data_IF_097742179518
#
_entry.id   IF_097742179518
#
_cell.length_a   1.000
_cell.length_b   1.000
_cell.length_c   1.000
_cell.angle_alpha   90.00
_cell.angle_beta   90.00
_cell.angle_gamma   90.00
#
_symmetry.space_group_name_H-M   'P 1'
#
loop_
_entity.id
_entity.type
_entity.pdbx_description
1 polymer ?
#
# COMPACT_ATOMS: atom_id res chain seq x y z
N UNK A 1 14.27 7.72 12.82
CA UNK A 1 13.96 6.46 13.81
C UNK A 1 14.78 5.76 13.32
N UNK A 2 16.45 5.28 13.64
CA UNK A 2 17.32 4.50 13.46
C UNK A 2 17.03 2.91 13.86
N UNK A 3 17.66 2.10 14.24
CA UNK A 3 17.68 0.34 14.58
C UNK A 3 16.73 0.04 14.92
N UNK A 4 15.49 0.93 15.48
CA UNK A 4 14.24 0.57 16.22
C UNK A 4 13.31 0.75 14.94
N UNK A 5 13.33 1.28 14.54
CA UNK A 5 12.44 1.59 13.22
C UNK A 5 11.23 0.60 12.94
N UNK A 6 11.36 -0.40 13.27
CA UNK A 6 10.35 -1.60 13.12
C UNK A 6 10.13 -2.35 14.64
N UNK A 7 10.01 -1.96 15.56
CA UNK A 7 9.89 -2.24 16.74
C UNK A 7 8.78 -1.87 17.04
N UNK A 8 8.08 -2.84 18.26
CA UNK A 8 6.82 -2.78 18.82
C UNK A 8 6.83 -1.77 19.05
N UNK A 9 7.35 -0.79 19.73
CA UNK A 9 7.51 0.24 20.41
C UNK A 9 7.56 1.34 19.31
N UNK A 10 8.23 1.25 18.31
CA UNK A 10 8.24 2.43 17.68
C UNK A 10 6.46 2.69 16.69
N UNK A 11 6.72 1.21 16.40
CA UNK A 11 4.74 1.31 15.87
C UNK A 11 3.71 1.70 16.63
N UNK A 12 4.00 1.53 18.40
CA UNK A 12 3.39 1.97 19.49
C UNK A 12 3.36 3.60 19.28
N UNK A 13 4.72 4.06 19.14
CA UNK A 13 5.00 5.47 18.76
C UNK A 13 3.95 5.68 17.43
N UNK A 14 4.54 5.63 16.81
CA UNK A 14 3.34 6.01 15.28
C UNK A 14 2.11 5.90 15.59
N UNK A 15 1.49 4.77 16.37
CA UNK A 15 0.03 4.90 16.33
C UNK A 15 -0.48 5.65 17.19
N UNK A 16 0.31 6.37 18.30
CA UNK A 16 -0.08 7.32 19.18
C UNK A 16 0.06 9.00 18.26
N UNK A 17 0.92 8.94 17.50
CA UNK A 17 1.00 10.34 16.77
C UNK A 17 -0.45 10.38 15.52
N UNK A 18 -0.64 9.19 15.07
CA UNK A 18 -1.73 8.97 14.46
C UNK A 18 -2.91 9.40 14.74
N UNK A 19 -3.20 9.12 16.70
CA UNK A 19 -4.49 9.07 17.02
C UNK A 19 -5.37 7.89 16.80
N UNK A 20 -4.79 6.49 16.64
CA UNK A 20 -5.07 5.42 16.79
C UNK A 20 -4.47 5.02 17.77
N UNK A 21 -3.99 5.20 18.44
CA UNK A 21 -3.90 4.87 20.47
C UNK A 21 -3.61 5.94 21.20
N UNK A 22 -4.73 5.87 21.61
CA UNK A 22 -5.49 7.42 22.88
C UNK A 22 -5.30 6.19 24.34
N UNK A 23 -4.78 8.00 25.51
CA UNK A 23 -5.33 7.47 26.45
C UNK A 23 -6.71 7.28 26.77
N UNK A 24 -7.55 7.44 28.02
CA UNK A 24 -8.80 7.34 28.65
C UNK A 24 -9.52 8.94 28.36
N UNK A 25 -10.66 8.85 27.83
CA UNK A 25 -11.20 10.46 27.57
C UNK A 25 -10.56 10.85 26.50
N UNK A 26 -9.92 10.39 25.27
CA UNK A 26 -9.13 10.64 23.91
C UNK A 26 -7.86 11.37 24.36
N UNK A 27 -6.88 11.77 26.06
CA UNK A 27 -5.70 12.29 25.97
C UNK A 27 -4.80 11.34 25.00
N UNK A 28 -3.62 12.56 25.02
CA UNK A 28 -2.43 12.25 24.20
C UNK A 28 -1.93 10.71 24.80
N UNK A 29 -1.97 9.82 24.12
CA UNK A 29 -1.01 8.20 24.64
C UNK A 29 -0.23 8.23 25.46
N UNK A 30 1.00 8.69 25.39
CA UNK A 30 2.62 8.78 26.26
C UNK A 30 2.23 9.63 27.48
N UNK A 31 1.55 11.07 27.51
CA UNK A 31 1.25 12.05 28.33
C UNK A 31 0.08 10.78 29.13
N UNK A 32 -1.15 10.31 29.15
CA UNK A 32 -1.70 9.53 29.75
C UNK A 32 -0.87 8.09 30.68
N UNK A 33 -0.34 7.50 29.47
CA UNK A 33 0.52 6.29 29.85
C UNK A 33 1.52 6.64 30.89
N UNK A 34 2.30 7.72 30.97
CA UNK A 34 3.21 8.47 31.62
C UNK A 34 2.31 8.14 32.89
N UNK A 35 1.61 9.46 33.38
CA UNK A 35 0.42 10.08 34.25
C UNK A 35 0.13 8.04 35.19
N UNK A 36 -0.35 7.50 34.33
CA UNK A 36 -0.67 6.08 34.73
C UNK A 36 0.38 5.24 35.55
N UNK A 37 1.43 5.28 35.00
CA UNK A 37 2.71 4.54 35.33
C UNK A 37 3.44 5.29 36.40
N UNK A 38 3.37 6.88 36.69
CA UNK A 38 3.57 7.30 38.05
C UNK A 38 2.77 7.73 39.10
N UNK A 39 1.12 7.16 38.64
CA UNK A 39 0.41 7.25 39.82
C UNK A 39 -0.49 6.22 40.16
N UNK A 40 -0.95 5.18 39.31
CA UNK A 40 -1.34 4.12 39.47
C UNK A 40 -0.29 2.90 39.60
N UNK A 41 -0.68 1.94 40.27
CA UNK A 41 0.20 0.65 40.53
C UNK A 41 0.30 0.19 39.39
N UNK A 42 1.00 -1.20 39.74
CA UNK A 42 1.86 -2.21 38.54
C UNK A 42 0.35 -2.43 37.74
N UNK A 43 -0.57 -2.77 38.22
CA UNK A 43 -1.79 -3.83 37.59
C UNK A 43 -2.58 -3.04 36.24
N UNK A 44 -2.28 -1.27 36.30
CA UNK A 44 -2.66 -0.63 35.77
C UNK A 44 -2.10 -0.53 34.28
N UNK A 45 -0.22 -0.52 34.52
CA UNK A 45 0.56 -0.50 33.70
C UNK A 45 0.37 -1.82 32.83
N UNK A 46 -0.37 -2.94 33.55
CA UNK A 46 -0.56 -4.06 32.52
C UNK A 46 -1.49 -4.00 31.71
N UNK A 47 -2.74 -2.99 32.09
CA UNK A 47 -3.48 -2.70 31.09
C UNK A 47 -2.91 -1.65 29.93
N UNK A 48 -2.09 -0.77 30.55
CA UNK A 48 -1.43 -0.32 29.36
C UNK A 48 -0.98 -1.13 28.05
N UNK A 49 -0.21 -1.77 28.56
CA UNK A 49 0.50 -2.95 27.63
C UNK A 49 -0.45 -3.77 26.96
N UNK A 50 -1.58 -3.77 27.49
CA UNK A 50 -2.52 -4.62 26.85
C UNK A 50 -3.27 -3.93 25.65
N UNK A 51 -3.68 -2.70 25.97
CA UNK A 51 -4.22 -1.69 25.24
C UNK A 51 -3.38 -1.83 23.92
N UNK A 52 -1.62 -1.27 23.82
CA UNK A 52 -1.19 -1.45 22.70
C UNK A 52 -1.00 -2.62 22.40
N UNK A 53 -0.84 -3.39 22.94
CA UNK A 53 -1.17 -4.67 22.16
C UNK A 53 -2.27 -4.97 21.47
N UNK A 54 -3.01 -4.73 22.18
CA UNK A 54 -4.59 -4.85 21.50
C UNK A 54 -4.57 -3.66 19.68
N UNK A 55 -4.49 -2.34 20.40
CA UNK A 55 -4.57 -1.99 18.76
C UNK A 55 -3.31 -2.03 18.15
N UNK A 56 -2.27 -2.49 18.47
CA UNK A 56 -1.01 -3.51 17.19
C UNK A 56 -1.97 -4.74 16.51
N UNK A 57 -2.86 -5.29 17.60
CA UNK A 57 -3.77 -6.66 17.17
C UNK A 57 -4.79 -5.79 16.10
N UNK A 58 -5.53 -4.94 16.34
CA UNK A 58 -6.63 -4.77 16.27
C UNK A 58 -6.43 -4.14 14.24
N UNK A 59 -5.41 -4.13 13.70
CA UNK A 59 -5.57 -4.26 12.12
C UNK A 59 -5.13 -5.88 11.75
N UNK A 60 -4.64 -6.57 12.50
CA UNK A 60 -4.70 -8.05 11.69
C UNK A 60 -5.77 -8.60 12.37
N UNK A 61 -6.45 -8.61 14.00
CA UNK A 61 -7.84 -9.08 13.49
C UNK A 61 -8.75 -8.84 12.57
N UNK A 62 -8.83 -7.21 12.44
CA UNK A 62 -9.79 -7.16 11.69
C UNK A 62 -9.67 -7.70 9.93
N UNK A 63 -8.48 -7.38 9.39
CA UNK A 63 -7.99 -8.26 8.23
C UNK A 63 -8.16 -9.76 8.13
N UNK A 64 -8.53 -10.22 9.60
CA UNK A 64 -8.60 -11.80 9.46
C UNK A 64 -10.15 -12.15 9.47
N UNK A 65 -10.62 -11.04 9.93
CA UNK A 65 -12.59 -11.54 9.61
C UNK A 65 -12.86 -10.89 8.31
N UNK A 66 -12.58 -10.12 8.18
CA UNK A 66 -12.59 -9.46 6.54
C UNK A 66 -12.21 -10.36 5.19
N UNK A 67 -11.00 -11.54 5.57
CA UNK A 67 -10.78 -12.65 5.08
C UNK A 67 -11.57 -13.87 4.75
N UNK A 68 -11.77 -13.70 6.57
CA UNK A 68 -12.81 -15.28 6.51
C UNK A 68 -14.44 -14.65 5.72
N UNK A 69 -14.94 -13.58 6.10
CA UNK A 69 -16.25 -13.30 5.50
C UNK A 69 -16.00 -13.51 3.95
N UNK A 70 -14.79 -13.05 3.01
CA UNK A 70 -14.91 -13.03 1.97
C UNK A 70 -14.62 -14.48 1.47
N UNK A 71 -14.23 -15.02 2.08
CA UNK A 71 -13.75 -16.49 1.03
C UNK A 71 -15.25 -17.57 1.87
N UNK A 72 -16.38 -17.18 2.51
CA UNK A 72 -17.19 -17.62 2.58
C UNK A 72 -18.48 -17.30 1.94
N UNK A 73 -18.05 -16.01 1.15
CA UNK A 73 -18.88 -14.93 0.14
C UNK A 73 -18.41 -16.16 -1.56
N UNK A 74 -17.25 -16.21 -1.16
CA UNK A 74 -16.42 -17.26 -2.81
C UNK A 74 -17.17 -18.54 -2.58
N UNK A 75 -16.92 -19.07 -1.17
CA UNK A 75 -17.48 -20.42 -1.25
C UNK A 75 -19.17 -20.53 -1.68
N UNK A 76 -19.51 -19.50 -0.90
CA UNK A 76 -21.34 -19.42 -1.15
C UNK A 76 -21.27 -19.09 -3.15
N UNK A 77 -20.50 -18.70 -3.60
CA UNK A 77 -20.90 -18.53 -5.16
C UNK A 77 -20.32 -19.86 -5.71
N UNK A 78 -20.08 -21.02 -4.81
CA UNK A 78 -19.24 -22.25 -5.70
C UNK A 78 -18.26 -21.83 -7.08
N UNK A 79 -17.38 -20.97 -6.55
CA UNK A 79 -16.52 -20.23 -7.34
C UNK A 79 -15.07 -21.39 -7.36
N UNK A 80 -15.25 -21.82 -6.36
CA UNK A 80 -13.29 -22.69 -5.60
C UNK A 80 -14.50 -23.89 -4.99
N UNK A 81 -13.64 -24.89 -5.77
CA UNK A 81 -14.17 -26.48 -5.28
C UNK A 81 -12.90 -27.02 -4.51
N UNK A 82 -12.63 -26.43 -3.19
CA UNK A 82 -11.75 -26.92 -2.41
C UNK A 82 -12.10 -27.53 -1.02
N UNK A 83 -11.44 -28.10 -0.03
CA UNK A 83 -11.49 -28.92 0.75
C UNK A 83 -11.99 -27.73 2.37
N UNK A 84 -12.40 -27.98 3.17
CA UNK A 84 -12.53 -27.25 4.23
C UNK A 84 -11.07 -26.79 4.90
N UNK A 85 -10.39 -27.55 4.82
CA UNK A 85 -8.83 -27.50 5.52
C UNK A 85 -7.89 -26.61 3.95
N UNK A 86 -8.36 -27.10 2.93
CA UNK A 86 -7.47 -25.86 2.36
C UNK A 86 -8.31 -24.48 2.31
N UNK A 87 -9.40 -24.17 2.54
CA UNK A 87 -10.13 -23.02 2.41
C UNK A 87 -9.53 -22.57 3.71
N UNK A 88 -9.06 -23.11 4.50
CA UNK A 88 -8.66 -22.63 6.13
C UNK A 88 -7.20 -22.16 5.97
N UNK A 89 -6.43 -22.96 5.29
CA UNK A 89 -5.36 -22.47 4.61
C UNK A 89 -4.83 -21.41 3.78
N UNK A 90 -5.94 -21.08 2.83
CA UNK A 90 -6.20 -20.43 1.75
C UNK A 90 -6.08 -18.90 2.54
N UNK A 91 -7.26 -19.24 3.56
CA UNK A 91 -7.45 -17.30 4.53
C UNK A 91 -6.64 -17.14 5.19
N UNK A 92 -5.57 -18.26 5.75
CA UNK A 92 -4.34 -17.68 6.44
C UNK A 92 -3.24 -16.99 5.47
N UNK A 93 -3.03 -17.72 4.57
CA UNK A 93 -2.09 -17.02 3.58
C UNK A 93 -2.56 -15.38 3.21
N UNK A 94 -3.71 -15.67 3.28
CA UNK A 94 -4.13 -13.97 2.34
C UNK A 94 -4.00 -13.35 3.77
N UNK A 95 -4.41 -13.59 5.14
CA UNK A 95 -4.35 -12.75 5.92
C UNK A 95 -3.22 -12.67 6.12
N UNK A 96 -1.69 -13.36 5.98
CA UNK A 96 -0.25 -13.05 6.21
C UNK A 96 0.00 -12.05 5.00
N UNK A 97 -0.52 -12.31 4.07
CA UNK A 97 -0.29 -11.57 2.87
C UNK A 97 -0.58 -9.96 2.84
N UNK A 98 -1.81 -9.83 4.20
CA UNK A 98 -2.34 -8.73 4.06
C UNK A 98 -1.57 -7.75 4.87
N UNK A 99 -1.35 -8.69 6.30
CA UNK A 99 -0.67 -7.99 7.48
C UNK A 99 0.91 -7.41 6.64
N UNK A 100 1.89 -8.56 5.84
CA UNK A 100 3.27 -7.90 4.87
C UNK A 100 2.55 -6.76 4.23
N UNK A 101 1.35 -6.42 3.60
CA UNK A 101 1.51 -5.09 2.98
C UNK A 101 1.07 -3.99 3.69
N UNK A 102 0.32 -4.76 5.06
CA UNK A 102 0.06 -3.34 6.06
C UNK A 102 1.54 -3.13 6.32
N UNK A 103 2.12 -3.66 7.29
CA UNK A 103 3.94 -3.80 7.78
C UNK A 103 4.30 -2.61 6.78
N UNK A 104 4.24 -3.31 5.29
CA UNK A 104 5.27 -2.61 4.28
C UNK A 104 4.86 -1.40 4.14
N UNK A 105 3.65 -0.84 4.20
CA UNK A 105 3.00 0.36 4.28
C UNK A 105 3.38 1.05 5.12
N UNK A 106 3.36 0.78 6.55
CA UNK A 106 3.94 1.39 7.91
C UNK A 106 5.18 2.05 7.67
N UNK A 107 6.23 0.78 7.42
CA UNK A 107 7.90 1.32 6.68
C UNK A 107 8.08 2.40 5.39
N UNK A 108 7.03 2.04 4.83
CA UNK A 108 6.89 3.13 3.70
C UNK A 108 6.71 4.70 4.41
N UNK A 109 6.00 4.81 5.19
CA UNK A 109 4.73 6.01 5.92
C UNK A 109 3.71 6.02 4.78
N UNK A 110 3.52 4.86 4.35
CA UNK A 110 2.16 5.47 3.77
C UNK A 110 0.60 4.88 4.81
N UNK A 111 -0.08 5.42 5.04
CA UNK A 111 -1.63 5.62 5.61
C UNK A 111 -2.19 4.34 5.43
N UNK A 112 -3.05 3.73 6.06
CA UNK A 112 -3.85 2.63 5.90
C UNK A 112 -4.69 2.98 4.99
N UNK A 113 -5.35 3.44 4.13
CA UNK A 113 -6.31 3.73 3.19
C UNK A 113 -5.53 4.22 2.15
N UNK A 114 -4.42 5.09 1.99
CA UNK A 114 -3.85 5.08 0.78
C UNK A 114 -3.84 4.18 -0.46
N UNK A 115 -3.88 4.58 -1.25
CA UNK A 115 -3.70 3.19 -2.64
C UNK A 115 -2.16 3.00 -2.79
N UNK A 116 -1.58 2.14 -3.31
CA UNK A 116 -0.41 2.10 -3.90
C UNK A 116 -0.01 1.99 -5.18
N UNK A 117 0.90 2.11 -5.93
CA UNK A 117 0.75 1.65 -7.09
C UNK A 117 0.81 0.15 -7.80
N UNK A 118 1.76 -0.18 -6.70
CA UNK A 118 1.66 -1.85 -7.21
C UNK A 118 2.50 -2.30 -5.86
N UNK A 119 2.01 -3.81 -5.95
CA UNK A 119 2.18 -4.97 -5.23
C UNK A 119 2.92 -5.89 -5.40
N UNK A 120 3.19 -6.38 -5.25
CA UNK A 120 4.30 -8.10 -5.80
C UNK A 120 3.92 -9.24 -4.67
N UNK A 121 3.58 -10.06 -5.04
CA UNK A 121 3.63 -11.38 -3.60
C UNK A 121 4.09 -12.52 -4.45
N UNK A 122 5.65 -12.84 -3.76
CA UNK A 122 5.90 -13.95 -4.27
C UNK A 122 5.69 -14.93 -3.15
N UNK A 123 5.57 -15.74 -3.62
CA UNK A 123 5.01 -17.32 -2.72
C UNK A 123 6.51 -18.07 -2.75
N UNK A 124 6.40 -18.92 -1.83
CA UNK A 124 7.77 -20.16 -1.46
C UNK A 124 7.41 -21.67 -2.52
N UNK A 125 6.11 -21.75 -2.21
CA UNK A 125 5.32 -22.67 -2.34
C UNK A 125 4.28 -22.58 -3.69
N UNK A 126 3.53 -24.11 -4.14
CA UNK A 126 2.48 -23.91 -5.53
C UNK A 126 1.46 -23.54 -4.52
N UNK A 127 0.98 -23.97 -3.62
CA UNK A 127 -0.16 -23.78 -2.39
C UNK A 127 -0.65 -22.97 -1.97
N UNK A 128 0.69 -22.07 -1.30
CA UNK A 128 0.60 -20.46 -1.83
C UNK A 128 0.41 -19.68 -2.73
N UNK A 129 0.92 -19.59 -3.75
CA UNK A 129 0.28 -19.49 -5.07
C UNK A 129 -0.79 -19.38 -5.21
N UNK A 130 -1.59 -21.12 -5.50
CA UNK A 130 -3.15 -20.94 -5.59
C UNK A 130 -3.76 -20.07 -4.63
N UNK A 131 -3.50 -20.42 -3.47
CA UNK A 131 -4.44 -19.34 -2.53
C UNK A 131 -4.22 -17.84 -2.73
N UNK A 132 -3.01 -17.06 -3.07
CA UNK A 132 -3.23 -15.79 -3.66
C UNK A 132 -3.60 -15.58 -5.01
N UNK A 133 -3.16 -16.14 -6.01
CA UNK A 133 -4.23 -16.27 -7.45
C UNK A 133 -6.01 -16.11 -6.79
N UNK A 134 -6.29 -17.33 -6.40
CA UNK A 134 -7.41 -17.37 -5.97
C UNK A 134 -8.20 -15.91 -5.25
N UNK A 135 -7.58 -15.81 -4.19
CA UNK A 135 -8.05 -14.28 -3.25
C UNK A 135 -7.55 -12.97 -3.73
N UNK A 136 -6.90 -12.92 -5.18
CA UNK A 136 -6.64 -11.50 -6.04
C UNK A 136 -7.26 -10.59 -5.78
N UNK A 137 -8.63 -10.95 -6.04
CA UNK A 137 -9.85 -9.32 -5.44
C UNK A 137 -9.55 -9.23 -4.28
N UNK A 138 -9.64 -9.73 -3.31
CA UNK A 138 -9.69 -9.48 -1.23
C UNK A 138 -8.21 -8.90 -1.82
N UNK A 139 -7.44 -8.99 -1.86
CA UNK A 139 -5.93 -8.71 -1.84
C UNK A 139 -5.71 -7.19 -2.49
N UNK A 140 -6.14 -7.45 -3.56
CA UNK A 140 -5.92 -5.68 -4.40
C UNK A 140 -6.93 -4.73 -3.38
N UNK A 141 -7.87 -5.51 -2.95
CA UNK A 141 -9.29 -4.39 -2.33
C UNK A 141 -9.11 -3.86 -1.18
N UNK A 142 -8.57 -4.87 -0.22
CA UNK A 142 -7.72 -4.69 1.03
C UNK A 142 -6.22 -3.67 0.94
N UNK A 143 -5.10 -3.99 0.03
CA UNK A 143 -4.32 -3.41 0.08
C UNK A 143 -4.44 -2.46 -0.43
N UNK A 144 -5.62 -1.93 -1.31
CA UNK A 144 -5.29 -0.65 -1.91
C UNK A 144 -4.61 -0.60 -3.17
N UNK A 145 -4.12 -1.78 -3.61
CA UNK A 145 -3.27 -1.70 -4.78
C UNK A 145 -3.73 -1.54 -5.91
N UNK A 146 -3.09 -0.26 -6.85
CA UNK A 146 -3.60 -0.37 -8.45
C UNK A 146 -3.35 -1.90 -8.86
N UNK A 147 -2.12 -2.16 -8.68
CA UNK A 147 -1.49 -3.53 -9.35
C UNK A 147 -1.37 -4.56 -8.59
N UNK A 148 -1.32 -5.73 -8.94
CA UNK A 148 -1.10 -6.53 -7.86
C UNK A 148 -0.10 -7.85 -8.85
N UNK A 149 1.08 -8.12 -8.93
CA UNK A 149 1.85 -8.95 -9.53
C UNK A 149 2.14 -10.54 -8.42
N UNK A 150 2.01 -11.37 -9.19
CA UNK A 150 2.00 -12.79 -8.29
C UNK A 150 3.39 -13.10 -9.12
N UNK A 151 3.88 -13.88 -8.12
CA UNK A 151 5.43 -13.96 -8.27
C UNK A 151 5.30 -15.52 -7.48
N UNK A 152 6.09 -16.52 -9.08
CA UNK A 152 5.67 -17.96 -8.65
C UNK A 152 7.23 -18.17 -7.83
N UNK A 153 7.63 -19.42 -7.27
CA UNK A 153 8.42 -19.72 -6.18
C UNK A 153 9.95 -19.65 -6.95
N UNK A 154 10.27 -20.21 -8.00
CA UNK A 154 11.21 -20.57 -9.19
C UNK A 154 11.28 -18.69 -9.94
N UNK A 155 10.33 -18.19 -9.70
CA UNK A 155 10.25 -16.47 -10.36
C UNK A 155 11.35 -15.48 -10.19
N UNK A 156 11.81 -14.32 -10.42
CA UNK A 156 11.75 -12.99 -10.31
C UNK A 156 10.90 -12.21 -10.58
N UNK A 157 10.42 -11.43 -9.46
CA UNK A 157 9.92 -10.28 -9.66
C UNK A 157 10.19 -9.22 -10.76
N UNK A 158 9.49 -8.96 -11.97
CA UNK A 158 9.92 -8.23 -13.03
C UNK A 158 9.96 -6.80 -12.70
N UNK A 159 9.62 -6.29 -10.89
CA UNK A 159 9.68 -5.19 -10.49
C UNK A 159 11.41 -5.00 -10.45
N UNK A 160 12.08 -5.96 -10.12
CA UNK A 160 13.40 -5.60 -9.70
C UNK A 160 14.59 -5.37 -10.50
N UNK A 161 15.66 -4.21 -9.94
CA UNK A 161 16.16 -4.00 -10.85
C UNK A 161 17.16 -5.08 -11.47
N UNK A 162 17.44 -4.94 -12.36
CA UNK A 162 18.14 -5.75 -13.02
C UNK A 162 19.50 -5.33 -13.56
N UNK A 163 20.80 -5.47 -13.21
CA UNK A 163 22.22 -5.37 -13.95
C UNK A 163 23.31 -6.07 -14.42
N UNK A 164 23.73 -5.72 -15.47
CA UNK A 164 23.65 -7.03 -16.74
C UNK A 164 25.57 -6.70 -16.61
N UNK A 165 25.91 -7.85 -15.73
CA UNK A 165 27.73 -7.72 -15.47
C UNK A 165 28.34 -8.89 -17.09
N UNK A 166 29.10 -8.22 -17.64
CA UNK A 166 29.70 -8.84 -18.54
C UNK A 166 31.15 -9.31 -17.61
N UNK A 167 31.43 -10.96 -18.19
CA UNK A 167 32.36 -11.59 -17.93
C UNK A 167 33.22 -11.37 -19.19
N UNK A 168 34.13 -10.16 -19.20
CA UNK A 168 35.05 -9.33 -19.54
C UNK A 168 36.22 -10.52 -20.39
N UNK A 169 36.71 -11.59 -19.54
CA UNK A 169 37.65 -12.93 -20.18
C UNK A 169 36.99 -13.42 -20.60
N UNK A 170 35.68 -14.71 -20.30
CA UNK A 170 35.42 -14.88 -21.32
C UNK A 170 34.60 -13.77 -22.41
N UNK A 171 34.14 -13.22 -22.55
CA UNK A 171 33.49 -12.55 -23.40
C UNK A 171 35.35 -12.54 -24.70
N UNK A 172 36.31 -11.84 -24.12
CA UNK A 172 37.23 -11.60 -24.90
C UNK A 172 38.06 -13.06 -25.38
N UNK A 173 38.00 -14.27 -24.66
CA UNK A 173 38.18 -14.98 -25.25
C UNK A 173 37.70 -15.94 -26.57
N UNK A 174 36.52 -15.30 -26.27
CA UNK A 174 35.51 -15.70 -27.66
C UNK A 174 35.32 -14.85 -29.04
N UNK A 175 35.33 -13.15 -28.35
CA UNK A 175 35.11 -12.43 -29.37
C UNK A 175 36.35 -11.11 -28.98
N UNK A 176 37.78 -11.17 -29.24
CA UNK A 176 39.13 -10.42 -29.43
C UNK A 176 38.40 -8.91 -29.46
N UNK A 177 38.31 -8.85 -30.64
CA UNK A 177 38.23 -7.50 -31.33
C UNK A 177 36.83 -7.17 -30.75
N UNK A 178 35.96 -7.69 -30.78
CA UNK A 178 34.30 -7.00 -30.24
C UNK A 178 33.81 -7.25 -28.81
N UNK A 179 34.91 -7.81 -27.79
CA UNK A 179 34.83 -7.76 -26.51
C UNK A 179 34.05 -6.58 -25.72
N UNK A 180 35.10 -5.21 -26.41
CA UNK A 180 34.22 -3.87 -25.46
C UNK A 180 33.00 -3.38 -26.57
N UNK A 181 32.52 -3.70 -27.74
CA UNK A 181 31.21 -3.16 -28.31
C UNK A 181 30.23 -4.33 -27.73
N UNK A 182 30.24 -5.80 -27.42
CA UNK A 182 29.56 -6.59 -27.22
C UNK A 182 29.06 -5.89 -25.33
N UNK A 183 30.07 -5.08 -24.45
CA UNK A 183 29.84 -5.23 -23.40
C UNK A 183 29.14 -4.17 -23.42
N UNK A 184 29.24 -2.77 -23.99
CA UNK A 184 28.59 -1.49 -24.15
C UNK A 184 27.04 -1.86 -24.93
N UNK A 185 27.38 -2.81 -25.59
CA UNK A 185 26.03 -2.70 -26.16
C UNK A 185 24.76 -3.73 -25.11
N UNK A 186 25.41 -4.67 -24.29
CA UNK A 186 24.52 -5.74 -23.62
C UNK A 186 23.68 -4.50 -22.41
N UNK A 187 25.31 -3.49 -21.81
CA UNK A 187 24.58 -2.41 -20.56
C UNK A 187 23.98 -1.01 -21.12
N UNK A 188 23.76 -1.13 -22.67
CA UNK A 188 22.64 -0.51 -23.30
C UNK A 188 21.15 -1.06 -23.77
N UNK A 189 21.03 -2.13 -23.49
CA UNK A 189 20.00 -2.95 -23.66
C UNK A 189 19.35 -3.33 -22.39
N UNK A 190 17.53 -3.56 -22.38
CA UNK A 190 17.10 -4.26 -21.66
C UNK A 190 17.58 -5.63 -20.61
N UNK A 191 17.92 -5.11 -19.52
CA UNK A 191 18.39 -6.52 -18.92
C UNK A 191 17.65 -7.32 -18.79
N UNK A 192 15.83 -7.41 -18.80
CA UNK A 192 15.08 -8.88 -19.19
C UNK A 192 15.14 -9.43 -20.11
N UNK A 193 15.21 -8.48 -21.27
CA UNK A 193 15.11 -8.92 -23.01
C UNK A 193 16.69 -9.62 -23.05
N UNK A 194 17.70 -9.72 -22.27
CA UNK A 194 18.81 -10.42 -22.46
C UNK A 194 18.72 -11.61 -21.50
N UNK A 195 18.27 -11.85 -20.68
CA UNK A 195 18.00 -12.71 -19.40
C UNK A 195 17.05 -13.54 -19.88
N UNK A 196 16.39 -13.17 -20.37
CA UNK A 196 14.60 -14.21 -21.55
C UNK A 196 15.42 -14.56 -22.74
N UNK A 197 16.44 -13.87 -23.20
CA UNK A 197 17.10 -14.24 -24.80
C UNK A 197 18.06 -15.55 -24.74
N UNK A 198 18.29 -15.71 -23.08
CA UNK A 198 19.70 -16.55 -23.10
C UNK A 198 19.26 -17.96 -22.19
N UNK A 199 18.00 -17.21 -21.31
CA UNK A 199 17.29 -18.62 -20.56
C UNK A 199 16.82 -19.68 -22.00
N UNK A 200 16.74 -19.47 -23.63
CA UNK A 200 16.20 -19.54 -24.72
C UNK A 200 17.10 -19.92 -25.67
N UNK A 201 18.36 -19.89 -24.85
CA UNK A 201 19.76 -19.66 -25.77
C UNK A 201 19.53 -19.27 -27.24
N UNK A 202 18.96 -18.03 -27.63
CA UNK A 202 18.74 -17.39 -28.51
C UNK A 202 19.19 -15.52 -28.89
N UNK A 203 19.84 -15.46 -27.93
CA UNK A 203 20.40 -14.20 -27.64
C UNK A 203 21.76 -13.96 -28.81
N UNK A 204 21.45 -12.55 -29.60
CA UNK A 204 22.35 -12.66 -30.78
C UNK A 204 22.38 -10.92 -30.40
N UNK A 205 23.48 -10.47 -30.57
CA UNK A 205 23.58 -9.31 -30.94
C UNK A 205 24.56 -8.52 -32.01
N UNK A 206 23.96 -7.31 -32.95
CA UNK A 206 24.41 -7.25 -34.06
C UNK A 206 25.77 -6.20 -34.04
N UNK A 207 27.16 -6.82 -34.83
CA UNK A 207 28.01 -5.85 -34.42
C UNK A 207 28.91 -5.76 -35.51
N UNK A 208 28.69 -4.41 -36.20
CA UNK A 208 29.87 -4.17 -37.48
C UNK A 208 29.17 -4.88 -38.72
N UNK A 209 27.83 -5.46 -38.79
CA UNK A 209 27.13 -6.15 -39.92
C UNK A 209 27.32 -7.49 -39.71
N UNK A 210 27.59 -8.13 -38.60
CA UNK A 210 27.97 -9.54 -37.85
C UNK A 210 27.09 -9.96 -37.09
N UNK A 211 26.56 -10.72 -36.72
CA UNK A 211 25.56 -11.34 -35.68
C UNK A 211 26.75 -12.39 -34.72
N UNK A 212 26.31 -12.07 -33.85
CA UNK A 212 27.33 -12.38 -32.39
C UNK A 212 26.38 -13.31 -31.55
N UNK A 213 26.63 -14.53 -31.40
CA UNK A 213 25.69 -15.34 -30.31
C UNK A 213 26.47 -14.68 -29.10
N UNK A 214 25.52 -14.43 -28.34
CA UNK A 214 25.71 -13.95 -26.53
C UNK A 214 25.43 -15.95 -25.93
N UNK A 215 26.47 -15.80 -25.14
CA UNK A 215 26.64 -17.31 -24.33
C UNK A 215 26.14 -17.08 -22.63
N UNK A 216 25.25 -18.02 -22.01
CA UNK A 216 25.05 -17.71 -20.80
C UNK A 216 26.00 -16.95 -20.15
N UNK A 217 27.42 -18.03 -20.05
CA UNK A 217 28.27 -17.97 -19.46
C UNK A 217 29.58 -16.49 -19.55
N UNK A 218 28.42 -15.66 -20.48
CA UNK A 218 29.39 -14.54 -20.88
C UNK A 218 29.14 -13.64 -19.97
N UNK A 219 27.87 -13.10 -19.28
CA UNK A 219 26.96 -12.60 -18.73
C UNK A 219 26.64 -13.08 -17.29
N UNK A 220 26.57 -12.54 -15.97
CA UNK A 220 25.47 -12.62 -15.31
C UNK A 220 24.63 -11.18 -14.61
N UNK A 221 23.80 -11.73 -14.05
CA UNK A 221 22.91 -11.10 -13.65
C UNK A 221 22.85 -10.28 -11.97
N UNK A 222 22.69 -9.07 -11.91
CA UNK A 222 22.51 -8.62 -10.45
C UNK A 222 21.37 -7.97 -10.32
N UNK A 223 20.61 -8.30 -9.52
CA UNK A 223 19.26 -8.49 -8.95
C UNK A 223 19.09 -7.61 -7.91
N UNK A 224 18.28 -6.33 -7.74
CA UNK A 224 18.53 -5.69 -6.31
C UNK A 224 17.25 -5.13 -6.55
N UNK A 225 16.55 -4.87 -5.07
CA UNK A 225 15.20 -3.94 -5.00
C UNK A 225 15.43 -2.60 -5.17
N UNK A 226 14.55 -1.79 -5.93
CA UNK A 226 14.51 -0.55 -6.03
C UNK A 226 14.22 0.04 -4.75
N UNK A 227 14.94 1.70 -4.97
CA UNK A 227 14.89 2.13 -3.47
C UNK A 227 13.49 2.46 -2.94
N UNK A 228 12.40 2.92 -3.90
CA UNK A 228 11.25 3.12 -4.09
C UNK A 228 10.38 1.56 -3.50
N UNK A 229 11.00 0.71 -3.30
CA UNK A 229 10.47 -0.71 -2.90
C UNK A 229 10.77 -0.92 -1.92
N UNK A 230 9.91 -1.26 -1.16
CA UNK A 230 9.73 -1.90 0.61
C UNK A 230 9.43 -3.49 0.41
N UNK A 231 10.74 -4.43 0.92
CA UNK A 231 10.56 -5.66 0.51
C UNK A 231 10.17 -6.18 1.84
N UNK A 232 8.98 -7.21 2.03
CA UNK A 232 8.50 -7.62 3.70
C UNK A 232 8.47 -9.19 3.46
N UNK A 233 9.04 -9.94 4.16
CA UNK A 233 9.45 -11.23 4.16
C UNK A 233 8.19 -11.61 5.21
N UNK A 234 7.34 -12.64 4.56
CA UNK A 234 6.39 -13.19 6.02
C UNK A 234 6.86 -14.92 5.38
N UNK A 235 6.48 -15.21 6.36
CA UNK A 235 5.97 -16.98 6.25
C UNK A 235 5.27 -17.30 5.28
N UNK A 236 5.81 -18.49 4.31
CA UNK A 236 5.56 -18.17 2.83
C UNK A 236 5.73 -17.47 2.04
N UNK A 237 5.97 -16.53 1.83
CA UNK A 237 6.39 -15.59 0.95
C UNK A 237 7.34 -14.33 1.35
N UNK A 238 6.82 -13.08 0.04
CA UNK A 238 7.73 -12.15 0.43
C UNK A 238 6.77 -11.02 -0.43
N UNK A 239 6.11 -10.18 0.37
CA UNK A 239 5.65 -9.20 -0.30
C UNK A 239 6.65 -7.39 -0.88
N UNK A 240 6.56 -7.30 -2.00
CA UNK A 240 7.20 -5.80 -2.44
C UNK A 240 6.31 -5.23 -2.89
N UNK A 241 6.35 -3.86 -2.13
CA UNK A 241 5.49 -2.84 -2.06
C UNK A 241 6.14 -1.41 -3.21
N UNK A 242 5.76 -1.15 -3.94
CA UNK A 242 6.23 0.19 -4.43
C UNK A 242 5.39 1.08 -3.66
N UNK A 243 6.01 2.11 -3.02
CA UNK A 243 6.26 2.77 -2.55
C UNK A 243 6.01 4.55 -3.04
N UNK A 244 6.19 4.25 -4.47
CA UNK A 244 6.41 5.58 -5.35
C UNK A 244 4.95 6.32 -4.93
N UNK A 245 5.22 7.74 -4.29
CA UNK A 245 3.82 8.90 -4.44
C UNK A 245 3.68 9.69 -5.55
N UNK A 246 3.52 8.97 -6.62
CA UNK A 246 2.53 9.56 -7.83
C UNK A 246 1.93 10.51 -7.52
N UNK A 247 1.82 11.66 -8.18
CA UNK A 247 0.83 12.48 -8.15
C UNK A 247 -0.71 12.25 -8.20
N UNK A 248 -0.93 11.16 -8.91
CA UNK A 248 -1.97 10.09 -8.88
C UNK A 248 -2.50 9.66 -7.51
N UNK A 249 -1.87 8.87 -7.29
CA UNK A 249 -1.38 8.32 -5.53
C UNK A 249 -1.78 9.61 -4.32
N UNK A 250 -1.18 10.64 -4.99
CA UNK A 250 -1.20 11.36 -4.09
C UNK A 250 -3.14 12.31 -3.63
N UNK A 251 -3.28 12.63 -4.91
CA UNK A 251 -4.39 13.05 -5.19
C UNK A 251 -5.87 11.98 -4.49
N UNK A 252 -5.47 10.71 -4.50
CA UNK A 252 -6.01 9.53 -4.58
C UNK A 252 -6.18 9.59 -2.84
N UNK A 253 -5.25 9.47 -2.33
CA UNK A 253 -4.92 9.05 -1.02
C UNK A 253 -5.63 10.50 -0.24
N UNK A 254 -5.16 11.64 -0.45
CA UNK A 254 -5.59 13.11 -0.17
C UNK A 254 -7.65 12.69 0.07
N UNK A 255 -8.28 12.36 -1.52
CA UNK A 255 -9.50 12.33 -1.38
C UNK A 255 -10.23 11.23 -0.69
N UNK A 256 -9.71 10.15 -0.19
CA UNK A 256 -10.06 9.24 0.12
C UNK A 256 -10.25 9.34 1.48
N UNK A 257 -8.83 9.83 2.46
CA UNK A 257 -8.72 10.33 3.74
C UNK A 257 -9.98 12.28 3.89
N UNK A 258 -10.10 12.49 2.68
CA UNK A 258 -10.99 13.78 2.77
C UNK A 258 -12.76 13.23 3.09
N UNK A 259 -13.00 11.96 2.53
CA UNK A 259 -14.22 11.83 2.26
C UNK A 259 -14.24 10.97 3.47
N UNK A 260 -13.12 10.29 4.37
CA UNK A 260 -13.66 9.71 5.51
C UNK A 260 -14.03 10.98 6.90
N UNK A 261 -13.30 12.09 6.76
CA UNK A 261 -13.08 13.35 7.50
C UNK A 261 -14.61 13.83 7.15
N UNK A 262 -15.14 13.91 6.16
CA UNK A 262 -16.75 14.48 5.98
C UNK A 262 -17.62 13.52 6.25
N UNK A 263 -17.41 11.97 6.12
CA UNK A 263 -18.59 10.73 6.72
C UNK A 263 -18.06 11.30 8.10
N UNK A 264 -17.32 11.54 9.42
CA UNK A 264 -17.16 11.36 9.87
C UNK A 264 -18.17 13.09 10.86
N UNK A 265 -17.50 13.85 10.12
CA UNK A 265 -18.66 15.19 10.40
C UNK A 265 -19.86 14.84 10.39
N UNK A 266 -20.61 14.08 9.10
CA UNK A 266 -21.90 13.69 8.91
C UNK A 266 -22.43 13.15 10.31
N UNK A 267 -21.69 12.07 10.69
CA UNK A 267 -22.31 11.19 11.98
C UNK A 267 -22.05 12.30 13.35
N UNK A 268 -20.84 13.57 13.13
CA UNK A 268 -21.23 14.37 14.30
C UNK A 268 -22.59 14.97 14.41
N UNK A 269 -23.10 15.26 12.89
CA UNK A 269 -24.13 16.15 12.82
C UNK A 269 -24.97 15.15 13.09
N UNK A 270 -24.96 13.82 13.43
CA UNK A 270 -26.45 13.38 12.82
C UNK A 270 -27.12 13.36 12.22
N UNK A 271 -26.24 12.93 10.92
CA UNK A 271 -27.35 13.25 9.60
C UNK A 271 -27.91 12.15 8.99
N UNK A 272 -29.07 12.09 8.51
CA UNK A 272 -29.17 10.72 8.02
C UNK A 272 -28.57 10.21 6.49
N UNK A 273 -28.20 8.86 6.11
CA UNK A 273 -27.75 8.93 4.76
C UNK A 273 -27.95 9.50 3.29
N UNK A 274 -29.09 9.63 3.25
CA UNK A 274 -29.66 10.69 2.29
C UNK A 274 -30.02 12.22 2.23
N UNK A 275 -29.37 12.73 3.32
CA UNK A 275 -29.05 14.44 3.10
C UNK A 275 -27.79 15.00 2.91
N UNK A 276 -28.47 15.84 1.50
CA UNK A 276 -27.12 16.62 0.77
C UNK A 276 -26.56 17.19 2.07
N UNK A 277 -25.50 17.40 1.25
CA UNK A 277 -24.25 18.78 2.18
C UNK A 277 -23.70 19.66 1.23
N UNK A 278 -23.52 20.41 1.68
CA UNK A 278 -22.57 21.30 0.64
C UNK A 278 -21.18 21.38 1.57
N UNK A 279 -19.81 20.92 0.77
CA UNK A 279 -18.62 20.89 1.03
C UNK A 279 -17.78 21.85 0.92
N UNK A 280 -17.01 22.74 1.84
CA UNK A 280 -15.97 23.34 1.46
C UNK A 280 -14.73 22.64 1.60
N UNK A 281 -13.64 22.46 0.39
CA UNK A 281 -12.27 22.49 0.69
C UNK A 281 -11.23 23.38 0.62
N UNK A 282 -10.38 24.05 2.01
CA UNK A 282 -9.87 24.58 1.67
C UNK A 282 -7.90 24.22 1.47
N UNK A 283 -7.30 24.48 0.50
CA UNK A 283 -5.54 23.48 0.33
C UNK A 283 -5.07 24.62 -0.37
N UNK A 284 -3.54 24.30 -0.68
CA UNK A 284 -2.80 24.55 -0.85
C UNK A 284 -2.73 24.56 -2.36
N UNK A 285 -2.07 25.31 -3.46
CA UNK A 285 -2.93 25.14 -4.87
C UNK A 285 -2.34 24.03 -5.42
N UNK A 286 -0.86 23.61 -4.77
CA UNK A 286 -0.79 21.71 -5.44
C UNK A 286 -1.70 21.19 -4.89
N UNK A 287 -2.18 20.78 -3.98
CA UNK A 287 -3.23 20.01 -3.41
C UNK A 287 -4.34 20.22 -4.10
N UNK A 288 -4.43 21.49 -4.39
CA UNK A 288 -5.82 21.75 -5.01
C UNK A 288 -5.63 21.00 -6.52
N UNK A 289 -4.34 21.14 -7.33
CA UNK A 289 -4.24 20.21 -8.27
C UNK A 289 -4.04 19.08 -7.96
N UNK A 290 -4.13 18.01 -7.30
CA UNK A 290 -3.75 17.13 -7.06
C UNK A 290 -5.35 16.41 -6.96
N UNK A 291 -6.13 17.00 -6.27
CA UNK A 291 -7.34 16.73 -5.90
C UNK A 291 -8.36 17.06 -7.16
N UNK A 292 -8.12 17.89 -8.27
CA UNK A 292 -8.95 18.43 -8.94
C UNK A 292 -9.94 16.99 -9.54
N UNK A 293 -9.41 16.01 -10.20
CA UNK A 293 -9.66 14.48 -11.03
C UNK A 293 -10.70 14.33 -9.86
N UNK A 294 -9.93 14.36 -8.47
CA UNK A 294 -11.33 13.42 -7.46
C UNK A 294 -12.23 14.24 -6.79
N UNK A 295 -12.82 15.48 -7.32
CA UNK A 295 -14.13 16.37 -7.06
C UNK A 295 -15.31 15.44 -6.98
N UNK A 296 -15.51 14.37 -8.10
CA UNK A 296 -16.56 13.76 -8.00
C UNK A 296 -16.78 13.01 -7.66
N UNK A 297 -15.30 11.96 -7.00
CA UNK A 297 -15.70 11.12 -6.34
C UNK A 297 -15.84 11.28 -4.92
N UNK A 298 -15.21 12.49 -3.86
CA UNK A 298 -15.20 12.90 -3.27
C UNK A 298 -17.26 13.34 -2.95
N UNK A 299 -17.44 14.03 -3.92
CA UNK A 299 -19.06 13.93 -3.96
C UNK A 299 -19.91 13.11 -4.00
N UNK A 300 -19.62 11.94 -4.66
CA UNK A 300 -20.35 10.57 -4.74
C UNK A 300 -20.40 10.31 -3.16
N UNK A 301 -19.29 9.72 -2.68
CA UNK A 301 -19.12 8.93 -1.58
C UNK A 301 -19.04 9.36 -0.44
N UNK A 302 -19.79 11.20 -0.36
CA UNK A 302 -20.14 11.81 0.83
C UNK A 302 -21.48 12.22 0.71
N UNK A 303 -22.39 11.84 -0.21
CA UNK A 303 -23.69 12.44 -0.92
C UNK A 303 -23.57 13.99 -0.37
N UNK A 304 -22.61 14.69 -1.13
CA UNK A 304 -22.02 16.02 -0.96
C UNK A 304 -23.72 16.42 -2.59
N UNK A 305 -24.19 17.68 -2.10
CA UNK A 305 -24.83 18.06 -3.20
C UNK A 305 -23.27 19.44 -4.02
N UNK A 306 -22.47 19.83 -3.52
CA UNK A 306 -21.26 20.68 -4.14
C UNK A 306 -20.41 20.17 -3.26
N UNK A 307 -19.12 19.90 -3.92
CA UNK A 307 -17.89 19.95 -3.52
C UNK A 307 -17.21 21.22 -4.29
N UNK A 308 -16.58 22.31 -3.18
CA UNK A 308 -15.79 23.84 -3.81
C UNK A 308 -14.43 23.31 -3.24
N UNK A 309 -13.35 23.40 -4.08
CA UNK A 309 -11.71 24.10 -3.45
C UNK A 309 -11.97 25.10 -3.73
N UNK A 310 -11.69 25.82 -1.93
CA UNK A 310 -11.56 27.24 -1.97
C UNK A 310 -10.28 27.72 -1.09
N UNK A 311 -9.80 29.21 -1.71
CA UNK A 311 -8.41 29.91 -0.68
C UNK A 311 -9.18 30.87 -0.02
N UNK A 312 -10.05 31.18 -0.01
CA UNK A 312 -10.61 32.09 1.28
C UNK A 312 -10.89 31.54 2.36
N UNK A 313 -11.00 31.99 3.39
CA UNK A 313 -11.29 31.70 5.16
C UNK A 313 -12.40 30.57 4.98
N UNK A 314 -12.91 29.58 5.42
CA UNK A 314 -14.14 29.35 5.90
C UNK A 314 -14.72 29.32 7.18
N UNK A 315 -16.01 30.12 6.80
CA UNK A 315 -16.33 30.80 8.63
C UNK A 315 -17.53 30.18 8.94
N UNK A 316 -18.81 29.82 7.77
CA UNK A 316 -19.14 28.82 8.08
C UNK A 316 -19.42 27.09 7.75
N UNK A 317 -20.39 26.76 8.37
CA UNK A 317 -20.83 25.34 8.22
C UNK A 317 -19.82 24.63 10.18
N UNK A 318 -19.82 23.24 9.59
CA UNK A 318 -18.85 22.64 10.79
C UNK A 318 -17.53 22.12 10.47
N UNK A 319 -16.55 23.02 10.90
CA UNK A 319 -15.40 23.19 10.49
C UNK A 319 -14.48 21.98 11.27
N UNK A 320 -13.16 21.33 10.17
CA UNK A 320 -12.42 20.25 11.19
C UNK A 320 -10.66 21.05 10.28
N UNK A 321 -10.16 21.08 11.36
CA UNK A 321 -8.59 20.96 10.19
C UNK A 321 -8.21 19.68 10.05
N UNK A 322 -7.39 19.15 9.31
CA UNK A 322 -6.77 17.76 8.88
C UNK A 322 -6.00 18.19 8.29
N UNK A 323 -4.22 17.27 8.92
CA UNK A 323 -2.86 17.20 8.52
C UNK A 323 -3.09 15.99 7.90
N UNK A 324 -2.82 15.58 6.30
CA UNK A 324 -2.99 14.75 5.99
C UNK A 324 -1.07 14.62 5.61
N UNK A 325 -0.33 13.98 5.90
CA UNK A 325 1.13 14.02 5.29
C UNK A 325 1.43 15.44 5.38
N UNK A 326 2.33 15.79 4.86
CA UNK A 326 3.18 17.39 4.52
C UNK A 326 1.64 18.42 4.69
N UNK A 327 0.37 18.03 4.23
CA UNK A 327 -0.43 19.03 3.82
C UNK A 327 -1.34 19.00 4.50
N UNK A 328 -2.29 20.33 4.81
CA UNK A 328 -2.89 21.07 6.19
C UNK A 328 -4.15 21.42 4.96
N UNK A 329 -5.39 20.60 5.63
CA UNK A 329 -6.68 21.29 4.73
C UNK A 329 -7.80 21.58 5.93
N UNK A 330 -8.53 22.43 5.66
CA UNK A 330 -9.68 23.03 6.01
C UNK A 330 -10.37 23.07 5.65
N UNK A 331 -11.58 21.77 6.18
CA UNK A 331 -13.03 21.30 5.48
C UNK A 331 -14.05 21.72 6.28
N UNK A 332 -15.13 22.25 5.83
CA UNK A 332 -16.17 22.89 6.21
C UNK A 332 -17.23 21.89 5.24
N UNK A 333 -18.54 21.37 6.20
CA UNK A 333 -19.86 20.95 5.99
C UNK A 333 -20.92 21.05 6.51
N UNK A 334 -21.78 21.79 5.80
CA UNK A 334 -23.15 22.36 5.61
C UNK A 334 -24.11 21.46 6.09
N UNK A 335 -25.30 21.12 6.12
CA UNK A 335 -26.47 20.21 5.67
C UNK A 335 -27.32 21.06 5.12
N UNK A 336 -28.08 20.73 3.74
CA UNK A 336 -28.69 21.46 3.23
C UNK A 336 -30.11 21.44 3.60
N UNK A 337 -30.60 22.34 3.84
CA UNK A 337 -32.00 22.44 4.31
C UNK A 337 -33.18 21.51 3.30
N UNK A 338 -33.82 20.41 3.57
CA UNK A 338 -34.59 19.69 3.26
C UNK A 338 -35.51 21.24 2.60
N UNK A 339 -35.65 21.13 1.12
CA UNK A 339 -37.14 22.00 0.99
C UNK A 339 -38.33 21.57 0.76
N UNK A 340 -39.08 21.47 2.16
CA UNK A 340 -40.34 20.54 2.08
C UNK A 340 -40.80 20.73 0.95
N UNK A 341 -41.60 20.21 -0.13
CA UNK A 341 -42.60 20.48 -1.11
C UNK A 341 -43.85 21.15 -0.33
N UNK A 342 -44.20 22.42 -0.87
CA UNK A 342 -45.65 22.81 -0.44
C UNK A 342 -46.82 21.55 -0.10
N UNK A 343 -47.32 21.46 0.82
CA UNK A 343 -48.39 20.69 0.77
C UNK A 343 -49.34 21.05 -0.18
#
# INVERSE_FOLDING_TARGET
MGPLAGSSIAQAVRLAEQGALTGEGGQEFFAWARSVLEHEGFANAVGLVDRVAASLAAPAADIARQVQEAAEAVRAQGALDVSDEQMTMYVDVVRRVLEAVANAKTRAGIERYWPVKRIAVKMKDATGLDAVTAFRKIIVGQSQAKELDIVAPNDTWRGMKVAVQVDRDVVSAAYKLWARKIEVMLKSQDPWKIKAGLSRQEYVVGIDGQRVRIDPNMVSFIESVPESVIQEPFEGGIVYLDGEMTPEILGEGYAKELVNIIKDIRKDLNLDGGTGIETRIRASENSVTLLKGWRDYILRETNSTEVKFVREAVTDGYIVEASLGAENFLVSVKAVEAVRPAR
#
